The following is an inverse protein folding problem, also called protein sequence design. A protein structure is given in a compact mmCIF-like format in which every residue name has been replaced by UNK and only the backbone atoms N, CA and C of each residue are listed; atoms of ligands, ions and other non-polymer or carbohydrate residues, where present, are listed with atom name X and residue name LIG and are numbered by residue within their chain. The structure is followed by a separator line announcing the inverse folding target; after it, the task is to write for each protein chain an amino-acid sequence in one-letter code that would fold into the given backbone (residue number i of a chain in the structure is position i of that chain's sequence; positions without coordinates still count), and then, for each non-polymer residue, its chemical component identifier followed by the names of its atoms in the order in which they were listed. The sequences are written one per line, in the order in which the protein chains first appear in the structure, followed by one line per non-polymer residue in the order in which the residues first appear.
data_IF_493110857563
#
_entry.id   IF_493110857563
#
_cell.length_a   1.000
_cell.length_b   1.000
_cell.length_c   1.000
_cell.angle_alpha   90.00
_cell.angle_beta   90.00
_cell.angle_gamma   90.00
#
_symmetry.space_group_name_H-M   'P 1'
#
loop_
_entity.id
_entity.type
_entity.pdbx_description
1 polymer ?
#
# COMPACT_ATOMS: atom_id res chain seq x y z
N UNK A 1 -6.28 -38.99 -27.53
CA UNK A 1 -4.54 -39.87 -27.19
C UNK A 1 -4.35 -40.65 -27.23
N UNK A 2 -3.56 -41.27 -28.07
CA UNK A 2 -3.32 -43.08 -28.21
C UNK A 2 -1.96 -42.62 -27.45
N UNK A 3 -1.96 -43.57 -26.35
CA UNK A 3 -0.89 -44.12 -25.40
C UNK A 3 0.31 -45.73 -25.75
N UNK A 4 1.41 -45.84 -26.58
CA UNK A 4 1.47 -47.09 -27.11
C UNK A 4 3.14 -47.33 -25.80
N UNK A 5 4.74 -47.58 -26.09
CA UNK A 5 5.54 -47.84 -26.07
C UNK A 5 5.90 -48.60 -24.52
N UNK A 6 6.42 -47.95 -23.77
CA UNK A 6 7.13 -49.23 -22.27
C UNK A 6 6.90 -47.94 -21.44
N UNK A 7 6.51 -48.53 -19.89
CA UNK A 7 6.63 -47.49 -19.07
C UNK A 7 7.97 -46.63 -18.79
N UNK A 8 9.03 -47.38 -19.28
CA UNK A 8 10.19 -46.51 -19.44
C UNK A 8 10.61 -45.78 -20.82
N UNK A 9 9.85 -45.72 -21.94
CA UNK A 9 9.91 -45.15 -23.16
C UNK A 9 8.22 -45.06 -23.57
N UNK A 10 7.45 -43.89 -23.41
CA UNK A 10 6.23 -44.24 -23.56
C UNK A 10 5.74 -42.96 -25.13
N UNK A 11 5.41 -43.95 -26.09
CA UNK A 11 4.92 -43.24 -27.03
C UNK A 11 3.92 -42.87 -27.25
N UNK A 12 3.05 -41.48 -26.91
CA UNK A 12 1.92 -40.59 -27.04
C UNK A 12 1.69 -39.81 -28.38
N UNK A 13 0.45 -40.11 -28.82
CA UNK A 13 0.05 -39.75 -30.54
C UNK A 13 -1.56 -39.33 -30.60
N UNK A 14 -1.55 -37.68 -31.00
CA UNK A 14 -2.68 -37.30 -30.98
C UNK A 14 -2.35 -36.17 -30.13
N UNK A 15 -3.64 -35.46 -30.10
CA UNK A 15 -4.08 -34.34 -29.51
C UNK A 15 -4.64 -34.60 -28.37
N UNK A 16 -4.54 -33.85 -26.95
CA UNK A 16 -5.28 -33.05 -25.75
C UNK A 16 -5.19 -32.01 -25.80
N UNK A 17 -6.49 -31.73 -25.59
CA UNK A 17 -7.48 -29.85 -25.62
C UNK A 17 -7.93 -29.83 -24.61
N UNK A 18 -7.35 -29.29 -23.41
CA UNK A 18 -8.55 -28.64 -22.24
C UNK A 18 -9.16 -27.12 -22.98
N UNK A 19 -10.90 -27.19 -22.75
CA UNK A 19 -11.46 -26.29 -23.16
C UNK A 19 -11.83 -25.54 -22.25
N UNK A 20 -12.03 -24.36 -22.31
CA UNK A 20 -13.13 -23.20 -21.53
C UNK A 20 -12.82 -23.63 -19.74
N UNK A 21 -11.37 -23.26 -19.91
CA UNK A 21 -10.72 -23.34 -18.51
C UNK A 21 -11.35 -22.37 -17.50
N UNK A 22 -11.73 -22.20 -16.65
CA UNK A 22 -12.07 -21.34 -15.87
C UNK A 22 -11.39 -21.54 -14.32
N UNK A 23 -10.73 -20.31 -14.08
CA UNK A 23 -9.85 -20.76 -12.83
C UNK A 23 -10.52 -19.47 -12.26
N UNK A 24 -10.68 -19.56 -10.44
CA UNK A 24 -11.30 -18.64 -9.45
C UNK A 24 -10.98 -18.97 -7.97
N UNK A 25 -10.66 -18.33 -7.40
CA UNK A 25 -10.67 -18.54 -5.88
C UNK A 25 -10.27 -17.62 -4.77
N UNK A 26 -10.44 -17.52 -3.43
CA UNK A 26 -10.52 -16.42 -2.43
C UNK A 26 -8.67 -16.44 -2.50
N UNK A 27 -7.60 -17.37 -3.09
CA UNK A 27 -6.70 -16.76 -3.07
C UNK A 27 -5.93 -16.76 -4.30
N UNK A 28 -6.80 -16.86 -5.49
CA UNK A 28 -6.27 -17.01 -6.78
C UNK A 28 -6.00 -15.07 -7.25
N UNK A 29 -5.30 -14.49 -7.46
CA UNK A 29 -4.75 -12.81 -7.49
C UNK A 29 -5.27 -13.12 -8.48
N UNK A 30 -5.33 -13.89 -9.86
CA UNK A 30 -6.20 -13.44 -11.21
C UNK A 30 -7.57 -14.60 -11.35
N UNK A 31 -8.37 -13.75 -11.47
CA UNK A 31 -9.46 -14.61 -12.33
C UNK A 31 -9.73 -14.68 -13.64
N UNK A 32 -9.44 -16.10 -14.07
CA UNK A 32 -8.97 -16.88 -15.32
C UNK A 32 -11.03 -16.69 -15.88
N UNK A 33 -11.28 -16.41 -17.17
CA UNK A 33 -13.14 -16.77 -17.41
C UNK A 33 -13.05 -17.55 -18.52
N UNK A 34 -11.93 -17.79 -19.19
CA UNK A 34 -11.83 -18.55 -20.38
C UNK A 34 -10.11 -19.33 -20.37
N UNK A 35 -10.11 -19.81 -21.11
CA UNK A 35 -8.54 -20.66 -21.55
C UNK A 35 -9.26 -22.13 -22.65
N UNK A 36 -7.87 -22.27 -22.75
CA UNK A 36 -7.93 -23.31 -24.02
C UNK A 36 -6.15 -23.58 -23.77
N UNK A 37 -5.66 -25.10 -23.60
CA UNK A 37 -4.59 -25.77 -23.55
C UNK A 37 -4.74 -26.87 -24.38
N UNK A 38 -4.03 -26.66 -25.93
CA UNK A 38 -3.90 -27.85 -26.27
C UNK A 38 -2.31 -28.42 -26.20
N UNK A 39 -2.26 -29.35 -26.40
CA UNK A 39 -0.78 -30.51 -26.36
C UNK A 39 -0.86 -31.76 -27.74
N UNK A 40 -0.20 -31.39 -28.66
CA UNK A 40 -0.31 -32.07 -29.60
C UNK A 40 1.14 -33.39 -29.38
N UNK A 41 0.68 -34.21 -29.18
CA UNK A 41 1.85 -35.30 -28.94
C UNK A 41 2.04 -35.84 -30.09
N UNK A 42 3.45 -36.27 -30.98
CA UNK A 42 4.12 -37.31 -31.53
C UNK A 42 5.08 -38.01 -31.31
N UNK A 43 4.87 -38.71 -30.59
CA UNK A 43 5.82 -39.69 -30.05
C UNK A 43 6.45 -39.46 -28.70
N UNK A 44 7.83 -38.92 -28.94
CA UNK A 44 8.09 -38.74 -27.74
C UNK A 44 8.33 -37.20 -27.23
N UNK A 45 7.88 -36.17 -28.46
CA UNK A 45 7.90 -35.02 -27.87
C UNK A 45 6.44 -34.46 -28.04
N UNK A 46 6.27 -33.33 -27.46
CA UNK A 46 4.98 -32.51 -27.34
C UNK A 46 5.11 -31.11 -27.42
N UNK A 47 3.93 -30.36 -28.26
CA UNK A 47 4.14 -28.99 -28.73
C UNK A 47 2.71 -28.67 -27.58
N UNK A 48 3.02 -27.36 -27.14
CA UNK A 48 1.92 -26.84 -26.24
C UNK A 48 1.65 -25.76 -27.05
N UNK A 49 0.39 -25.28 -27.12
CA UNK A 49 -0.28 -24.39 -27.48
C UNK A 49 -1.49 -24.02 -26.84
N UNK A 50 -1.80 -22.74 -26.00
CA UNK A 50 -2.75 -22.54 -25.41
C UNK A 50 -3.07 -20.49 -25.10
N UNK A 51 -4.25 -19.96 -24.49
CA UNK A 51 -4.30 -19.11 -23.78
C UNK A 51 -5.02 -18.89 -22.66
N UNK A 52 -4.76 -18.02 -21.08
CA UNK A 52 -5.92 -17.99 -20.91
C UNK A 52 -6.41 -16.74 -20.73
N UNK A 53 -7.24 -15.96 -20.62
CA UNK A 53 -7.96 -14.86 -20.90
C UNK A 53 -8.49 -14.68 -19.41
N UNK A 54 -8.10 -13.98 -18.46
CA UNK A 54 -8.46 -12.91 -17.52
C UNK A 54 -9.57 -12.14 -17.72
N UNK A 55 -10.50 -11.47 -16.39
CA UNK A 55 -11.31 -10.20 -16.49
C UNK A 55 -11.02 -9.61 -18.11
N UNK A 56 -9.74 -8.95 -17.60
CA UNK A 56 -8.94 -7.94 -18.43
C UNK A 56 -7.42 -8.83 -18.52
N UNK A 57 -7.30 -8.88 -20.22
CA UNK A 57 -5.93 -9.01 -20.51
C UNK A 57 -6.25 -10.49 -20.64
N UNK A 58 -4.68 -10.61 -21.62
CA UNK A 58 -4.67 -12.42 -22.35
C UNK A 58 -3.28 -12.76 -22.14
N UNK A 59 -3.26 -14.11 -21.68
CA UNK A 59 -2.10 -14.63 -21.87
C UNK A 59 -1.74 -15.43 -22.58
N UNK A 60 -0.73 -15.49 -23.91
CA UNK A 60 -0.31 -16.71 -24.73
C UNK A 60 0.12 -17.58 -23.76
N UNK A 61 0.36 -19.15 -24.54
CA UNK A 61 1.57 -20.00 -23.72
C UNK A 61 1.85 -20.73 -24.86
N UNK A 62 3.02 -20.56 -24.85
CA UNK A 62 3.45 -21.83 -26.10
C UNK A 62 4.73 -22.32 -25.78
N UNK A 63 4.65 -23.50 -25.72
CA UNK A 63 5.48 -24.53 -25.33
C UNK A 63 6.23 -25.95 -25.99
N UNK A 64 7.00 -26.54 -25.47
CA UNK A 64 7.96 -27.72 -25.98
C UNK A 64 7.51 -28.71 -24.85
N UNK A 65 7.43 -29.94 -25.13
CA UNK A 65 8.03 -31.25 -23.87
C UNK A 65 8.79 -32.23 -24.40
N UNK A 66 9.72 -32.96 -23.91
CA UNK A 66 10.28 -33.77 -24.83
C UNK A 66 10.85 -35.21 -23.33
N UNK A 67 10.48 -35.95 -23.90
CA UNK A 67 10.71 -37.12 -22.82
C UNK A 67 11.21 -38.62 -23.42
N UNK A 68 12.08 -38.37 -23.60
CA UNK A 68 12.79 -39.83 -24.59
C UNK A 68 12.79 -41.42 -23.46
N UNK A 69 12.85 -40.86 -22.06
CA UNK A 69 12.67 -41.75 -21.21
C UNK A 69 12.08 -40.91 -19.65
N UNK A 70 11.29 -41.82 -18.84
CA UNK A 70 11.11 -41.42 -17.65
C UNK A 70 11.91 -40.83 -16.85
N UNK A 71 13.04 -40.88 -16.82
CA UNK A 71 13.85 -39.89 -15.90
C UNK A 71 14.67 -39.05 -16.61
N UNK A 72 14.61 -38.47 -18.08
CA UNK A 72 15.22 -37.87 -19.27
C UNK A 72 14.29 -36.83 -19.70
N UNK A 73 12.98 -36.47 -18.99
CA UNK A 73 12.01 -35.64 -19.81
C UNK A 73 12.87 -33.83 -19.44
N UNK A 74 11.73 -32.99 -20.73
CA UNK A 74 12.40 -31.88 -20.35
C UNK A 74 11.23 -31.12 -21.13
N UNK A 75 10.71 -30.13 -19.98
CA UNK A 75 9.59 -29.42 -20.42
C UNK A 75 10.18 -27.55 -20.40
N UNK A 76 9.77 -27.01 -21.96
CA UNK A 76 9.73 -25.89 -21.73
C UNK A 76 7.89 -24.77 -22.21
N UNK A 77 8.29 -24.36 -21.33
CA UNK A 77 6.69 -23.29 -21.53
C UNK A 77 7.11 -21.52 -21.65
N UNK A 78 7.12 -20.90 -22.28
CA UNK A 78 6.72 -19.79 -22.38
C UNK A 78 5.57 -18.93 -22.26
N UNK A 79 5.58 -17.58 -21.47
CA UNK A 79 3.91 -17.07 -21.25
C UNK A 79 4.58 -15.76 -21.49
N UNK A 80 3.38 -15.21 -22.47
CA UNK A 80 3.37 -13.74 -22.50
C UNK A 80 1.95 -13.04 -22.93
N UNK A 81 1.79 -11.89 -22.19
CA UNK A 81 1.03 -10.99 -21.89
C UNK A 81 1.36 -10.16 -22.17
N UNK A 82 2.55 -9.45 -22.88
CA UNK A 82 3.03 -8.18 -23.13
C UNK A 82 2.24 -6.98 -23.50
N UNK A 83 1.20 -7.73 -24.84
CA UNK A 83 0.31 -6.93 -25.48
C UNK A 83 -1.05 -6.20 -24.97
N UNK A 84 -1.15 -7.60 -23.82
CA UNK A 84 -2.51 -7.73 -23.44
C UNK A 84 -2.49 -8.00 -21.52
N UNK A 85 -1.88 -6.96 -21.27
CA UNK A 85 -1.07 -7.00 -19.41
C UNK A 85 -2.93 -7.50 -18.77
N UNK A 86 -2.92 -8.62 -17.88
CA UNK A 86 -3.48 -9.02 -17.30
C UNK A 86 -3.53 -7.90 -15.77
N UNK A 87 -5.15 -7.91 -15.64
CA UNK A 87 -5.52 -7.65 -14.33
C UNK A 87 -4.74 -8.69 -12.98
N UNK A 88 -4.65 -7.94 -12.30
CA UNK A 88 -4.61 -9.01 -10.95
C UNK A 88 -5.25 -8.04 -10.08
N UNK A 89 -5.94 -8.50 -9.08
CA UNK A 89 -6.86 -8.32 -7.77
C UNK A 89 -6.11 -9.23 -6.60
N UNK A 90 -5.76 -7.72 -5.62
CA UNK A 90 -4.84 -8.58 -4.93
C UNK A 90 -5.64 -7.85 -3.55
N UNK A 91 -6.77 -8.67 -2.23
CA UNK A 91 -7.64 -8.09 -2.16
C UNK A 91 -7.50 -7.70 -0.37
N UNK A 92 -6.24 -7.37 0.07
CA UNK A 92 -5.91 -6.43 0.68
C UNK A 92 -4.67 -5.36 0.15
N UNK A 93 -4.04 -5.30 -0.75
CA UNK A 93 -3.12 -4.22 -1.37
C UNK A 93 -3.81 -3.34 -2.82
N UNK A 94 -5.21 -3.99 -3.09
CA UNK A 94 -5.79 -3.27 -4.31
C UNK A 94 -5.42 -3.72 -5.54
N UNK A 95 -5.19 -3.48 -6.63
CA UNK A 95 -5.22 -3.68 -8.27
C UNK A 95 -3.56 -3.52 -8.84
N UNK A 96 -3.24 -4.21 -9.85
CA UNK A 96 -2.18 -3.96 -10.76
C UNK A 96 -2.49 -4.67 -12.28
N UNK A 97 -1.73 -4.09 -13.17
CA UNK A 97 -1.75 -4.62 -14.38
C UNK A 97 -0.55 -5.29 -14.68
N UNK A 98 -0.34 -6.29 -14.77
CA UNK A 98 0.66 -7.11 -15.31
C UNK A 98 1.25 -7.64 -16.81
N UNK A 99 2.39 -7.69 -16.89
CA UNK A 99 2.79 -8.17 -18.76
C UNK A 99 3.87 -8.80 -18.89
N UNK A 100 4.15 -9.87 -18.02
CA UNK A 100 4.91 -11.04 -18.07
C UNK A 100 5.34 -11.39 -19.08
N UNK A 101 6.63 -11.79 -19.18
CA UNK A 101 7.37 -12.21 -20.91
C UNK A 101 8.26 -13.28 -19.89
N UNK A 102 7.80 -14.47 -19.56
CA UNK A 102 8.48 -15.65 -18.42
C UNK A 102 8.78 -16.69 -19.19
N UNK A 103 9.88 -17.26 -18.92
CA UNK A 103 10.02 -18.12 -19.65
C UNK A 103 10.43 -19.51 -18.67
N UNK A 104 9.94 -20.34 -18.85
CA UNK A 104 9.56 -21.65 -17.66
C UNK A 104 10.40 -22.74 -18.37
N UNK A 105 11.81 -23.17 -17.89
CA UNK A 105 12.17 -24.63 -18.24
C UNK A 105 12.09 -26.11 -16.85
N UNK A 106 11.97 -27.03 -17.39
CA UNK A 106 11.72 -27.99 -15.87
C UNK A 106 12.24 -28.98 -16.59
N UNK A 107 13.20 -29.48 -15.40
CA UNK A 107 14.08 -30.87 -15.75
C UNK A 107 13.27 -31.95 -14.56
N UNK A 108 13.55 -33.37 -14.62
CA UNK A 108 13.48 -33.48 -13.01
C UNK A 108 14.34 -33.10 -12.28
N UNK A 109 15.62 -32.74 -12.00
CA UNK A 109 16.32 -32.04 -11.11
C UNK A 109 16.20 -30.62 -10.83
N UNK A 110 15.53 -29.80 -11.97
CA UNK A 110 15.38 -27.94 -11.81
C UNK A 110 13.99 -27.71 -12.52
N UNK A 111 13.41 -26.52 -11.61
CA UNK A 111 12.64 -25.93 -12.12
C UNK A 111 13.31 -24.13 -12.52
N UNK A 112 13.36 -24.14 -13.62
CA UNK A 112 14.11 -22.50 -13.92
C UNK A 112 12.82 -21.54 -14.28
N UNK A 113 12.81 -20.75 -13.72
CA UNK A 113 11.76 -19.24 -14.24
C UNK A 113 13.13 -18.36 -14.46
N UNK A 114 12.58 -17.68 -15.54
CA UNK A 114 12.91 -16.53 -16.10
C UNK A 114 12.44 -15.60 -17.33
N UNK A 115 12.26 -14.00 -16.44
CA UNK A 115 11.65 -13.30 -17.27
C UNK A 115 11.47 -12.06 -17.01
N UNK A 116 10.80 -11.04 -17.79
CA UNK A 116 10.63 -9.60 -17.26
C UNK A 116 9.66 -9.98 -17.11
N UNK A 117 8.30 -8.57 -16.16
CA UNK A 117 7.30 -8.53 -16.08
C UNK A 117 7.17 -6.96 -16.00
N UNK A 118 6.34 -6.73 -16.90
CA UNK A 118 6.33 -4.81 -17.22
C UNK A 118 4.79 -4.78 -16.27
N UNK A 119 4.89 -3.41 -15.56
CA UNK A 119 3.75 -3.09 -14.54
C UNK A 119 3.20 -2.05 -14.78
N UNK A 120 2.26 -1.66 -15.48
CA UNK A 120 1.75 -0.37 -16.42
C UNK A 120 1.47 0.54 -15.74
N UNK A 121 0.68 -0.29 -14.54
CA UNK A 121 0.07 0.67 -14.39
C UNK A 121 -0.62 -0.43 -12.97
N UNK A 122 -0.67 0.46 -11.55
CA UNK A 122 -1.40 -0.01 -10.51
C UNK A 122 -2.15 0.92 -9.18
N UNK A 123 -3.23 0.60 -8.63
CA UNK A 123 -3.53 1.41 -7.33
C UNK A 123 -3.49 0.33 -6.32
N UNK A 124 -2.17 0.31 -5.64
CA UNK A 124 -2.29 0.05 -4.21
C UNK A 124 -2.84 0.76 -3.09
N UNK A 125 -3.62 0.29 -2.17
CA UNK A 125 -3.75 0.66 -0.95
C UNK A 125 -3.93 -0.73 -0.22
N UNK A 126 -3.42 0.09 1.00
CA UNK A 126 -3.11 -0.75 2.54
C UNK A 126 -3.59 0.27 3.42
N UNK A 127 -4.75 -0.25 4.16
CA UNK A 127 -5.62 0.17 4.80
C UNK A 127 -7.35 0.12 4.23
N UNK A 128 -8.25 -0.52 4.83
CA UNK A 128 -8.37 -0.58 6.02
C UNK A 128 -8.27 -1.95 6.78
N UNK A 129 -7.44 -2.08 8.04
CA UNK A 129 -7.44 -3.16 8.40
C UNK A 129 -8.92 -3.59 9.40
N UNK A 130 -9.77 -4.44 9.02
CA UNK A 130 -10.77 -4.68 9.97
C UNK A 130 -10.27 -4.45 11.13
N UNK A 131 -10.89 -4.06 12.62
CA UNK A 131 -10.67 -2.98 13.51
C UNK A 131 -10.36 -4.05 14.63
N UNK A 132 -10.06 -5.15 14.23
CA UNK A 132 -9.56 -6.66 15.07
C UNK A 132 -8.19 -6.65 14.85
N UNK A 133 -6.79 -5.94 14.99
CA UNK A 133 -5.10 -5.94 14.60
C UNK A 133 -5.33 -4.64 16.10
N UNK A 134 -5.49 -5.12 17.15
CA UNK A 134 -4.26 -4.37 17.96
C UNK A 134 -3.23 -4.99 18.32
N UNK A 135 -2.30 -4.94 17.46
CA UNK A 135 -0.86 -5.29 17.79
C UNK A 135 -0.38 -4.80 19.26
N UNK A 136 -0.76 -5.76 20.43
CA UNK A 136 -0.30 -5.44 21.89
C UNK A 136 0.91 -4.51 21.61
N UNK A 137 1.81 -3.23 22.19
CA UNK A 137 2.54 -2.83 23.12
C UNK A 137 3.35 -4.01 23.86
N UNK A 138 4.58 -4.13 23.91
CA UNK A 138 5.23 -5.27 24.80
C UNK A 138 4.84 -4.99 26.37
N UNK A 139 4.32 -3.78 26.77
CA UNK A 139 4.20 -3.57 28.39
C UNK A 139 2.32 -3.54 28.67
N UNK A 140 1.82 -4.12 28.38
CA UNK A 140 0.50 -4.37 28.65
C UNK A 140 0.58 -5.68 29.39
N UNK A 141 0.61 -6.09 30.44
CA UNK A 141 -0.30 -6.72 31.19
C UNK A 141 -2.05 -6.72 31.72
N UNK A 142 -2.62 -7.30 30.53
CA UNK A 142 -3.91 -7.04 31.10
C UNK A 142 -4.65 -8.73 31.43
N UNK A 143 -4.53 -9.20 32.80
CA UNK A 143 -4.86 -10.60 32.96
C UNK A 143 -6.93 -10.82 32.59
N UNK A 144 -6.76 -11.14 31.54
CA UNK A 144 -8.27 -11.69 31.58
C UNK A 144 -7.84 -13.78 30.92
N UNK A 145 -8.47 -14.04 31.43
CA UNK A 145 -8.26 -15.68 30.81
C UNK A 145 -9.03 -16.57 29.80
N UNK A 146 -9.80 -15.68 29.47
CA UNK A 146 -10.54 -15.98 28.21
C UNK A 146 -9.32 -15.34 27.04
N UNK A 147 -8.75 -14.32 26.95
CA UNK A 147 -8.02 -13.80 25.84
C UNK A 147 -6.77 -14.43 25.74
N UNK A 148 -6.22 -14.88 27.26
CA UNK A 148 -5.03 -15.71 27.18
C UNK A 148 -4.79 -16.93 25.92
N UNK A 149 -6.12 -17.40 25.63
CA UNK A 149 -6.71 -19.02 25.20
C UNK A 149 -6.85 -18.48 23.69
N UNK A 150 -6.85 -17.51 23.04
CA UNK A 150 -7.21 -16.77 22.13
C UNK A 150 -6.29 -16.16 20.85
N UNK A 151 -5.01 -15.48 22.60
CA UNK A 151 -3.79 -15.18 22.29
C UNK A 151 -2.58 -16.28 21.64
N UNK A 152 -2.71 -17.33 22.65
CA UNK A 152 -1.75 -18.63 22.85
C UNK A 152 -2.46 -19.67 21.41
N UNK A 153 -3.68 -19.44 21.20
CA UNK A 153 -4.12 -20.05 19.81
C UNK A 153 -3.73 -19.41 18.53
N UNK A 154 -3.82 -17.93 18.53
CA UNK A 154 -2.84 -17.10 17.17
C UNK A 154 -1.60 -17.11 17.72
N UNK A 155 -0.84 -16.91 18.73
CA UNK A 155 0.40 -17.17 18.59
C UNK A 155 1.28 -18.53 18.41
N UNK A 156 0.46 -19.47 18.73
CA UNK A 156 0.46 -21.46 18.08
C UNK A 156 -0.08 -21.27 16.61
N UNK A 157 -1.15 -20.59 15.79
CA UNK A 157 -1.10 -20.31 14.45
C UNK A 157 -0.02 -19.65 13.75
N UNK A 158 0.33 -18.18 14.43
CA UNK A 158 1.68 -17.78 13.75
C UNK A 158 2.53 -18.20 14.04
N UNK A 159 3.11 -19.53 14.86
CA UNK A 159 4.30 -19.86 15.00
C UNK A 159 4.44 -20.86 14.23
N UNK A 160 3.45 -21.80 13.78
CA UNK A 160 2.83 -22.79 12.66
C UNK A 160 3.04 -22.17 11.77
N UNK A 161 2.45 -20.71 11.33
CA UNK A 161 2.61 -20.49 9.97
C UNK A 161 3.80 -19.96 9.79
N UNK A 162 5.34 -19.70 9.94
CA UNK A 162 6.37 -19.39 10.00
C UNK A 162 7.10 -20.60 9.84
N UNK A 163 6.03 -21.85 10.05
CA UNK A 163 7.26 -23.50 9.70
C UNK A 163 6.11 -24.12 8.50
N UNK A 164 5.01 -23.17 7.77
CA UNK A 164 4.31 -24.08 6.59
C UNK A 164 5.94 -24.18 5.81
N UNK A 165 6.32 -25.19 5.19
CA UNK A 165 7.36 -25.22 4.34
C UNK A 165 7.08 -24.44 3.08
N UNK A 166 7.63 -23.61 2.35
CA UNK A 166 8.03 -22.89 1.32
C UNK A 166 7.85 -23.82 0.03
N UNK A 167 7.10 -23.23 -0.77
CA UNK A 167 6.98 -24.03 -1.97
C UNK A 167 8.13 -24.63 -2.58
N UNK A 168 9.33 -24.18 -2.05
CA UNK A 168 10.78 -24.32 -2.89
C UNK A 168 11.24 -25.63 -1.42
N UNK A 169 10.76 -25.36 -0.34
CA UNK A 169 10.88 -26.52 0.51
C UNK A 169 10.44 -27.69 0.02
N UNK A 170 8.81 -27.73 -0.24
CA UNK A 170 8.76 -28.81 -0.84
C UNK A 170 9.07 -29.02 -2.00
N UNK A 171 9.25 -28.56 -3.03
CA UNK A 171 9.82 -28.99 -4.15
C UNK A 171 11.51 -29.86 -3.79
N UNK A 172 12.41 -28.98 -3.06
CA UNK A 172 13.45 -29.98 -2.15
C UNK A 172 13.60 -31.02 -2.13
N UNK A 173 12.56 -31.14 -1.04
CA UNK A 173 11.94 -32.61 -0.79
C UNK A 173 11.51 -33.39 -1.90
N UNK A 174 10.85 -33.08 -3.05
CA UNK A 174 10.85 -33.93 -3.83
C UNK A 174 12.30 -34.21 -5.07
N UNK A 175 13.33 -33.59 -4.54
CA UNK A 175 14.63 -33.93 -5.25
C UNK A 175 14.80 -32.43 -6.82
N UNK A 176 13.89 -31.62 -6.51
CA UNK A 176 13.63 -30.83 -7.53
C UNK A 176 14.28 -29.58 -6.85
N UNK A 177 15.42 -28.73 -7.91
CA UNK A 177 15.88 -27.60 -7.17
C UNK A 177 15.22 -26.87 -7.72
N UNK A 178 14.75 -25.28 -7.28
CA UNK A 178 13.91 -24.27 -7.55
C UNK A 178 15.46 -22.89 -8.26
N UNK A 179 14.88 -22.30 -9.11
CA UNK A 179 15.79 -21.15 -9.75
C UNK A 179 14.92 -20.02 -10.75
N UNK A 180 14.15 -19.16 -9.44
CA UNK A 180 13.76 -17.97 -10.32
C UNK A 180 14.45 -16.63 -10.09
N UNK A 181 14.56 -16.23 -11.46
CA UNK A 181 15.04 -14.51 -11.78
C UNK A 181 13.77 -13.91 -12.39
N UNK A 182 12.98 -13.22 -12.33
CA UNK A 182 12.03 -12.16 -12.38
C UNK A 182 12.68 -11.17 -12.07
N UNK A 183 12.33 -10.00 -13.67
CA UNK A 183 12.67 -8.64 -13.76
C UNK A 183 11.52 -7.99 -13.66
N UNK A 184 10.76 -6.89 -12.71
CA UNK A 184 9.86 -6.17 -12.37
C UNK A 184 10.44 -5.01 -12.76
N UNK A 185 9.53 -4.33 -13.78
CA UNK A 185 9.71 -2.87 -14.41
C UNK A 185 8.26 -2.35 -13.83
N UNK A 186 8.76 -1.54 -12.74
CA UNK A 186 7.45 -0.18 -12.39
C UNK A 186 7.52 0.56 -13.58
N UNK A 187 6.34 0.28 -13.92
CA UNK A 187 5.85 1.54 -14.65
C UNK A 187 5.35 3.34 -14.21
N UNK A 188 4.76 4.28 -14.97
CA UNK A 188 5.11 5.25 -14.64
C UNK A 188 3.70 5.97 -14.19
N UNK A 189 2.76 4.85 -14.17
CA UNK A 189 1.29 4.83 -13.68
C UNK A 189 0.98 3.91 -12.38
N UNK A 190 1.81 3.70 -11.17
CA UNK A 190 1.91 3.51 -10.40
C UNK A 190 1.68 4.17 -8.98
N UNK A 191 0.52 3.85 -8.44
CA UNK A 191 0.30 4.94 -7.22
C UNK A 191 -0.09 4.20 -6.19
N UNK A 192 0.61 4.16 -4.71
CA UNK A 192 0.37 3.75 -3.66
C UNK A 192 -0.40 4.79 -2.54
N UNK A 193 -1.11 4.19 -1.84
CA UNK A 193 -1.63 4.49 -0.59
C UNK A 193 -1.84 3.67 0.26
N UNK A 194 -0.97 4.23 1.71
CA UNK A 194 -0.51 3.58 2.66
C UNK A 194 -0.47 4.11 3.90
N UNK A 195 -0.96 3.85 5.20
CA UNK A 195 -0.93 4.31 5.99
C UNK A 195 -0.67 6.20 6.26
N UNK A 196 -1.32 6.93 5.51
CA UNK A 196 -0.97 8.25 5.25
C UNK A 196 0.39 8.48 4.15
N UNK A 197 0.65 8.04 3.94
CA UNK A 197 1.36 8.34 2.33
C UNK A 197 0.33 7.84 1.23
N UNK A 198 0.68 9.19 0.46
CA UNK A 198 0.17 8.96 -1.15
C UNK A 198 1.49 9.29 -2.35
N UNK A 199 1.80 8.06 -2.93
CA UNK A 199 2.77 8.61 -3.79
C UNK A 199 2.50 7.78 -5.23
N UNK A 200 3.09 8.19 -5.88
CA UNK A 200 3.85 7.39 -6.99
C UNK A 200 4.75 6.91 -6.63
N UNK A 201 4.66 5.26 -7.63
CA UNK A 201 6.06 4.43 -7.55
C UNK A 201 6.59 4.17 -8.91
N UNK A 202 8.19 4.18 -8.88
CA UNK A 202 8.78 3.77 -9.82
C UNK A 202 9.93 2.88 -9.37
N UNK A 203 10.85 2.18 -10.67
CA UNK A 203 12.03 1.99 -10.50
C UNK A 203 12.01 0.28 -11.34
N UNK A 204 12.63 -0.57 -10.75
CA UNK A 204 13.03 -2.04 -10.96
C UNK A 204 13.07 -2.80 -10.14
N UNK A 205 12.83 -4.10 -9.63
CA UNK A 205 12.22 -4.90 -8.84
C UNK A 205 13.26 -6.04 -9.50
N UNK A 206 14.40 -7.21 -8.98
CA UNK A 206 14.58 -8.51 -9.26
C UNK A 206 14.24 -9.55 -8.22
N UNK A 207 13.45 -10.21 -8.87
CA UNK A 207 12.85 -11.68 -8.03
C UNK A 207 13.75 -12.50 -8.30
N UNK A 208 14.76 -13.11 -6.73
CA UNK A 208 15.32 -14.53 -7.02
C UNK A 208 15.03 -15.07 -6.10
N UNK A 209 14.94 -16.59 -6.47
CA UNK A 209 14.91 -17.64 -5.12
C UNK A 209 15.46 -18.76 -6.07
N UNK A 210 16.15 -19.19 -5.04
CA UNK A 210 16.86 -20.80 -5.45
C UNK A 210 16.79 -21.80 -4.49
N UNK A 211 17.08 -22.26 -3.28
CA UNK A 211 16.93 -23.30 -2.67
C UNK A 211 16.63 -22.37 -1.69
N UNK A 212 15.86 -21.61 -1.08
CA UNK A 212 15.84 -20.39 0.16
C UNK A 212 14.90 -19.86 0.12
N UNK A 213 14.58 -19.10 0.95
CA UNK A 213 14.02 -18.14 1.20
C UNK A 213 13.75 -16.46 -0.55
N UNK A 214 12.64 -15.80 -0.40
CA UNK A 214 12.66 -15.01 -2.20
C UNK A 214 13.31 -13.85 -1.44
N UNK A 215 14.03 -13.49 -2.51
CA UNK A 215 15.22 -12.37 -2.38
C UNK A 215 14.58 -11.03 -3.64
N UNK A 216 14.75 -10.16 -2.77
CA UNK A 216 14.30 -8.94 -4.11
C UNK A 216 15.37 -8.15 -3.68
N UNK A 217 15.79 -7.50 -5.27
CA UNK A 217 17.13 -6.77 -5.29
C UNK A 217 16.42 -5.51 -6.25
N UNK A 218 17.12 -4.31 -6.32
CA UNK A 218 16.98 -3.09 -7.01
C UNK A 218 16.33 -1.84 -5.94
N UNK A 219 16.09 -1.19 -6.57
CA UNK A 219 14.97 0.21 -6.47
C UNK A 219 13.74 0.59 -6.68
N UNK A 220 13.21 1.34 -5.33
CA UNK A 220 11.59 1.45 -5.91
C UNK A 220 11.69 3.30 -5.23
N UNK A 221 11.30 3.94 -6.14
CA UNK A 221 11.43 5.22 -5.95
C UNK A 221 9.76 5.97 -5.85
N UNK A 222 9.56 7.08 -4.84
CA UNK A 222 8.44 7.48 -4.28
C UNK A 222 8.69 9.18 -5.30
N UNK A 223 7.48 8.95 -6.19
CA UNK A 223 7.51 10.23 -7.45
C UNK A 223 6.57 11.08 -6.60
N UNK A 224 6.65 12.26 -6.78
CA UNK A 224 5.58 13.35 -6.18
C UNK A 224 4.97 13.12 -4.84
N UNK A 225 5.85 12.26 -3.67
CA UNK A 225 4.83 11.83 -2.68
C UNK A 225 4.25 12.85 -1.77
N UNK A 226 3.34 12.42 -0.82
CA UNK A 226 2.66 13.01 0.18
C UNK A 226 2.69 12.46 1.19
N UNK A 227 2.67 13.02 2.29
CA UNK A 227 2.73 12.14 3.64
C UNK A 227 1.59 13.19 4.59
N UNK A 228 0.73 12.74 4.84
CA UNK A 228 -0.55 13.02 5.85
C UNK A 228 -1.05 11.69 6.37
N UNK A 229 -0.04 12.42 8.11
CA UNK A 229 -0.74 11.52 9.08
C UNK A 229 -0.01 12.36 10.77
N UNK A 230 -0.89 12.23 11.56
CA UNK A 230 -0.68 13.03 12.83
C UNK A 230 -0.73 14.12 13.06
N UNK A 231 -1.73 14.71 11.99
CA UNK A 231 -1.76 15.93 11.57
C UNK A 231 -0.42 17.24 11.18
N UNK A 232 0.33 16.04 10.96
CA UNK A 232 1.31 16.57 9.94
C UNK A 232 0.99 16.45 8.04
N UNK A 233 1.63 17.31 7.25
CA UNK A 233 1.66 17.63 6.05
C UNK A 233 2.75 17.27 5.36
N UNK A 234 3.72 16.29 4.95
CA UNK A 234 4.46 16.43 4.57
C UNK A 234 4.88 16.30 2.94
N UNK A 235 5.70 16.68 2.24
CA UNK A 235 6.04 16.64 0.72
C UNK A 235 7.12 15.82 0.67
N UNK A 236 7.01 14.98 -0.16
CA UNK A 236 8.58 13.97 -0.36
C UNK A 236 9.08 14.58 -1.43
N UNK A 237 10.41 14.79 -1.30
CA UNK A 237 11.18 15.49 -1.88
C UNK A 237 12.53 14.64 -2.46
N UNK A 238 12.69 13.70 -2.15
CA UNK A 238 13.37 12.19 -2.50
C UNK A 238 12.67 11.08 -1.59
N UNK A 239 12.30 10.26 -2.58
CA UNK A 239 12.18 8.69 -1.50
C UNK A 239 12.67 7.77 -2.65
N UNK A 240 13.50 6.91 -1.81
CA UNK A 240 14.19 5.55 -2.47
C UNK A 240 14.55 4.41 -1.57
N UNK A 241 13.57 3.36 -1.65
CA UNK A 241 13.97 2.27 -1.39
C UNK A 241 14.71 1.44 -1.62
N UNK A 242 15.50 1.01 -1.70
CA UNK A 242 16.64 -0.12 -2.06
C UNK A 242 16.77 -1.92 -1.18
N UNK A 243 16.47 -2.46 -2.01
CA UNK A 243 16.17 -3.89 -2.14
C UNK A 243 17.78 -4.26 -2.37
N UNK A 244 17.97 -5.38 -1.35
CA UNK A 244 19.29 -5.83 -1.12
C UNK A 244 19.45 -7.40 -1.10
N UNK A 245 18.30 -8.32 -1.15
CA UNK A 245 17.93 -9.64 -0.33
C UNK A 245 16.86 -9.72 0.56
N UNK A 246 16.68 -9.72 1.50
CA UNK A 246 15.17 -10.15 2.26
C UNK A 246 14.32 -8.97 1.79
N UNK A 247 12.71 -9.22 1.56
CA UNK A 247 11.77 -8.42 0.77
C UNK A 247 11.19 -7.34 2.00
N UNK A 248 11.35 -7.78 3.51
CA UNK A 248 11.12 -7.10 4.51
C UNK A 248 11.78 -6.07 4.97
N UNK A 249 13.40 -6.25 4.38
CA UNK A 249 14.19 -5.02 5.25
C UNK A 249 14.74 -4.47 3.80
N UNK A 250 14.35 -3.23 3.40
CA UNK A 250 15.00 -2.61 2.40
C UNK A 250 15.42 -1.47 3.31
N UNK A 251 16.43 -1.15 2.48
CA UNK A 251 17.45 0.55 2.94
C UNK A 251 16.15 1.18 2.83
N UNK A 252 15.93 2.78 3.85
CA UNK A 252 15.43 3.55 3.68
C UNK A 252 16.20 4.61 2.88
N UNK A 253 15.92 5.53 2.33
CA UNK A 253 16.75 7.28 2.20
C UNK A 253 15.64 7.78 1.38
N UNK A 254 15.22 8.46 2.19
CA UNK A 254 14.00 9.32 1.85
C UNK A 254 14.33 10.83 2.90
N UNK A 255 13.73 11.93 2.37
CA UNK A 255 13.33 13.63 2.70
C UNK A 255 12.10 13.83 2.32
N UNK A 256 11.87 14.24 3.50
CA UNK A 256 10.57 14.79 3.65
C UNK A 256 10.22 16.19 4.27
N UNK A 257 9.72 17.35 3.15
CA UNK A 257 9.75 18.76 3.93
C UNK A 257 8.13 18.68 4.61
N UNK A 258 8.11 19.71 5.72
CA UNK A 258 6.64 20.19 5.73
C UNK A 258 6.16 21.15 4.54
N UNK A 259 5.06 20.68 4.79
CA UNK A 259 4.47 22.14 3.42
C UNK A 259 4.57 23.20 3.62
N UNK A 260 5.43 24.13 2.69
CA UNK A 260 5.45 25.47 2.76
C UNK A 260 4.52 26.36 3.30
N UNK A 261 3.28 26.07 2.43
CA UNK A 261 2.21 26.80 2.26
C UNK A 261 1.30 26.93 4.06
N UNK A 262 1.85 25.63 4.55
CA UNK A 262 1.61 26.00 6.00
C UNK A 262 2.39 26.40 7.24
N UNK A 263 3.91 26.67 6.80
CA UNK A 263 4.99 26.88 7.40
C UNK A 263 5.02 28.36 7.44
N UNK A 264 5.35 28.87 8.51
CA UNK A 264 5.78 30.44 8.90
C UNK A 264 7.15 31.06 8.74
N UNK A 265 7.48 32.16 8.38
CA UNK A 265 8.59 32.59 8.39
C UNK A 265 9.87 31.90 7.03
N UNK A 266 9.14 31.41 6.53
CA UNK A 266 9.74 31.00 4.85
C UNK A 266 10.92 30.26 5.40
N UNK A 267 10.79 29.20 6.16
CA UNK A 267 11.53 28.44 6.84
C UNK A 267 11.15 26.87 6.19
N UNK A 268 11.79 26.31 5.52
CA UNK A 268 11.60 24.47 5.33
C UNK A 268 12.27 23.91 6.46
N UNK A 269 11.56 23.15 7.36
CA UNK A 269 11.95 22.03 7.94
C UNK A 269 11.45 20.78 7.57
N UNK A 270 12.40 20.18 8.10
CA UNK A 270 12.06 18.80 7.14
C UNK A 270 12.67 17.45 8.02
N UNK A 271 12.21 16.12 7.48
CA UNK A 271 13.14 14.91 8.28
C UNK A 271 13.77 14.45 7.50
N UNK A 272 14.51 13.39 7.59
CA UNK A 272 15.75 12.76 6.47
C UNK A 272 15.61 11.41 7.32
N UNK A 273 15.17 9.95 6.68
CA UNK A 273 15.36 8.82 7.09
C UNK A 273 16.26 8.06 6.34
N UNK A 274 17.19 7.32 6.82
CA UNK A 274 18.09 6.43 6.65
C UNK A 274 18.59 5.28 7.15
N UNK A 275 19.03 4.45 6.26
CA UNK A 275 19.16 3.13 7.51
C UNK A 275 18.21 2.17 6.91
N UNK A 276 18.41 1.14 7.90
CA UNK A 276 17.39 -0.62 7.34
C UNK A 276 15.94 -0.14 8.41
N UNK A 277 14.75 -0.76 7.61
CA UNK A 277 13.25 -0.63 7.90
C UNK A 277 13.34 -0.69 8.81
N UNK A 278 14.03 -1.57 10.08
CA UNK A 278 13.47 -2.23 10.88
C UNK A 278 14.27 -1.14 11.84
N UNK A 279 15.52 -0.51 11.62
CA UNK A 279 16.05 0.26 12.61
C UNK A 279 16.73 1.85 11.82
N UNK A 280 15.43 2.28 11.31
CA UNK A 280 16.00 4.02 10.81
C UNK A 280 16.21 4.64 11.50
N UNK A 281 17.67 5.33 10.85
CA UNK A 281 17.91 7.05 11.48
C UNK A 281 17.34 7.94 10.89
N UNK A 282 16.45 8.62 11.80
CA UNK A 282 15.70 9.74 11.73
C UNK A 282 16.65 10.89 12.14
N UNK A 283 16.94 12.38 10.95
CA UNK A 283 17.51 13.11 11.19
C UNK A 283 16.95 14.28 10.68
N UNK A 284 16.39 15.59 11.83
CA UNK A 284 15.21 16.38 11.83
C UNK A 284 16.63 17.99 11.49
N UNK A 285 16.25 18.86 9.91
CA UNK A 285 16.96 19.57 9.29
C UNK A 285 15.72 20.63 9.23
N UNK A 286 16.89 21.88 9.14
CA UNK A 286 15.78 23.05 8.58
C UNK A 286 16.86 23.87 7.51
N UNK A 287 16.11 24.51 6.80
CA UNK A 287 16.84 26.25 5.91
C UNK A 287 15.70 27.43 6.14
N UNK A 288 16.66 28.20 6.87
CA UNK A 288 18.11 28.12 7.00
C UNK A 288 18.36 27.51 8.14
N UNK A 289 19.68 27.18 8.28
CA UNK A 289 20.09 26.24 9.58
C UNK A 289 20.16 26.28 10.87
N UNK A 290 19.39 25.62 11.85
CA UNK A 290 18.97 25.80 12.99
C UNK A 290 19.01 24.70 13.73
N UNK A 291 18.74 24.80 15.41
CA UNK A 291 19.26 23.87 16.33
C UNK A 291 17.96 22.99 16.35
N UNK A 292 18.20 21.51 16.25
CA UNK A 292 17.29 20.66 16.15
C UNK A 292 15.62 20.57 16.80
N UNK A 293 16.19 21.52 18.02
CA UNK A 293 14.99 22.22 19.08
C UNK A 293 13.26 23.40 18.32
N UNK A 294 14.43 23.71 17.26
CA UNK A 294 13.86 24.86 17.07
C UNK A 294 13.25 24.19 15.31
N UNK A 295 13.93 23.31 14.84
CA UNK A 295 13.87 22.94 13.72
C UNK A 295 12.57 21.87 13.54
N UNK A 296 12.42 21.01 14.65
CA UNK A 296 11.61 20.01 15.23
C UNK A 296 9.81 21.02 15.59
N UNK A 297 10.30 22.10 16.42
CA UNK A 297 9.13 23.07 16.33
C UNK A 297 8.40 23.40 15.04
N UNK A 298 9.19 23.74 13.81
CA UNK A 298 8.14 24.19 12.60
C UNK A 298 7.80 23.31 12.14
N UNK A 299 8.82 21.35 11.96
CA UNK A 299 8.85 20.63 11.50
C UNK A 299 7.10 19.93 12.09
N UNK A 300 6.96 20.37 13.27
CA UNK A 300 5.40 20.15 13.56
C UNK A 300 4.56 20.94 14.01
N UNK A 301 4.67 22.05 13.69
CA UNK A 301 3.68 23.48 14.24
C UNK A 301 4.07 24.23 13.20
N UNK A 302 4.98 24.31 12.54
CA UNK A 302 4.78 24.78 11.23
C UNK A 302 5.72 26.60 11.87
N UNK A 303 5.92 26.75 13.22
CA UNK A 303 6.59 27.83 13.28
C UNK A 303 7.56 27.91 14.77
N UNK A 304 8.36 29.21 14.52
CA UNK A 304 9.45 28.82 16.04
C UNK A 304 8.55 28.44 17.65
N UNK A 305 9.61 28.04 18.12
CA UNK A 305 9.08 27.69 19.60
C UNK A 305 9.22 28.50 20.54
N UNK A 306 8.47 29.49 21.01
CA UNK A 306 7.32 30.55 21.84
C UNK A 306 8.50 30.60 22.65
N UNK A 307 9.12 31.88 23.02
CA UNK A 307 10.18 32.36 24.49
C UNK A 307 9.51 32.51 25.45
N UNK A 308 8.51 31.79 26.07
CA UNK A 308 7.62 32.13 26.80
C UNK A 308 7.09 30.58 27.39
N UNK A 309 8.36 29.69 27.84
CA UNK A 309 7.63 28.67 28.58
C UNK A 309 6.64 27.61 28.02
N UNK A 310 6.23 27.71 26.45
CA UNK A 310 5.41 26.89 25.90
C UNK A 310 6.37 25.61 25.32
N UNK A 311 7.22 24.87 26.22
CA UNK A 311 8.82 24.77 25.89
C UNK A 311 8.55 23.23 24.96
N UNK A 312 9.08 22.25 24.10
CA UNK A 312 9.25 20.89 23.80
C UNK A 312 8.41 19.98 24.27
N UNK A 313 8.47 19.93 26.03
CA UNK A 313 7.45 19.59 26.12
C UNK A 313 5.91 18.82 25.90
N UNK A 314 5.33 19.95 25.52
CA UNK A 314 4.33 20.46 25.27
C UNK A 314 3.66 20.23 24.00
N UNK A 315 5.18 20.68 22.68
CA UNK A 315 4.78 20.06 21.12
C UNK A 315 4.88 18.58 21.69
N UNK A 316 5.54 17.93 21.85
CA UNK A 316 5.78 16.42 22.16
C UNK A 316 4.54 15.93 22.91
N UNK A 317 4.08 16.66 23.80
CA UNK A 317 2.50 16.24 24.16
C UNK A 317 1.77 16.10 23.33
N UNK A 318 1.12 17.48 22.88
CA UNK A 318 0.69 17.51 21.90
C UNK A 318 0.55 16.72 20.31
N UNK A 319 1.76 16.38 20.05
CA UNK A 319 2.24 15.25 18.87
C UNK A 319 1.86 13.59 19.40
N UNK A 320 1.98 13.39 20.82
CA UNK A 320 1.70 12.40 21.84
C UNK A 320 0.30 12.27 22.16
N UNK A 321 -0.16 12.84 21.79
CA UNK A 321 -2.15 13.14 22.29
C UNK A 321 -2.43 13.09 20.38
N UNK A 322 -1.87 13.74 19.24
CA UNK A 322 -2.47 13.28 18.50
C UNK A 322 -2.30 12.12 17.54
N UNK A 323 -0.88 11.26 18.06
CA UNK A 323 -0.54 10.25 18.14
C UNK A 323 -1.57 8.86 18.38
N UNK A 324 -1.95 9.18 19.86
CA UNK A 324 -2.54 8.68 20.73
C UNK A 324 -4.42 8.35 20.09
N UNK A 325 -4.84 9.67 19.98
CA UNK A 325 -6.02 9.77 19.18
C UNK A 325 -5.87 9.72 17.51
N UNK A 326 -5.20 9.60 16.75
CA UNK A 326 -4.99 9.13 15.64
C UNK A 326 -5.04 7.53 15.54
N UNK A 327 -4.48 6.57 16.84
CA UNK A 327 -4.65 5.38 16.58
C UNK A 327 -6.09 5.02 17.13
N UNK A 328 -6.89 5.85 18.16
CA UNK A 328 -8.48 5.24 18.16
C UNK A 328 -9.40 6.13 17.33
N UNK A 329 -9.28 6.88 16.11
CA UNK A 329 -10.01 6.88 15.38
C UNK A 329 -11.19 6.21 15.27
N UNK A 330 -11.14 4.83 14.99
CA UNK A 330 -12.33 3.84 14.64
C UNK A 330 -13.30 3.58 16.06
N UNK A 331 -12.80 4.07 17.36
CA UNK A 331 -13.43 4.23 18.66
C UNK A 331 -14.46 5.46 18.60
N UNK A 332 -14.32 6.46 17.77
CA UNK A 332 -15.28 7.60 17.92
C UNK A 332 -16.62 7.16 17.00
N UNK A 333 -16.70 7.11 15.93
CA UNK A 333 -17.79 6.36 14.96
C UNK A 333 -18.62 5.72 15.52
N UNK A 334 -18.52 4.72 16.30
CA UNK A 334 -19.62 3.58 16.96
C UNK A 334 -20.61 4.54 18.32
N UNK A 335 -19.58 5.47 18.64
CA UNK A 335 -20.54 6.57 19.73
C UNK A 335 -21.38 6.91 18.99
N UNK A 336 -21.13 8.09 17.92
CA UNK A 336 -21.78 8.90 16.85
C UNK A 336 -23.14 8.15 16.63
N UNK A 337 -22.88 6.97 16.10
CA UNK A 337 -23.92 6.28 15.33
C UNK A 337 -25.09 5.75 16.75
N UNK A 338 -25.05 5.53 17.59
CA UNK A 338 -25.69 5.40 18.74
C UNK A 338 -26.97 6.70 19.10
N UNK A 339 -26.18 7.78 18.55
CA UNK A 339 -26.82 9.29 18.58
C UNK A 339 -27.62 9.98 17.76
N UNK A 340 -27.31 9.02 16.49
CA UNK A 340 -27.66 8.87 15.37
C UNK A 340 -26.80 10.69 14.71
N UNK A 341 -25.67 10.23 14.29
CA UNK A 341 -24.61 11.22 13.67
C UNK A 341 -23.71 10.35 13.43
N UNK A 342 -23.55 10.46 11.94
CA UNK A 342 -23.00 9.72 10.95
C UNK A 342 -21.68 10.57 10.72
N UNK A 343 -20.42 10.02 10.01
CA UNK A 343 -19.06 10.30 9.85
C UNK A 343 -18.71 11.19 11.49
N UNK A 344 -18.59 10.46 12.97
CA UNK A 344 -18.01 11.48 13.28
C UNK A 344 -16.52 11.83 13.34
N UNK A 345 -15.95 12.70 13.00
CA UNK A 345 -14.78 12.72 12.80
C UNK A 345 -14.16 13.49 14.38
N UNK A 346 -12.77 13.60 15.26
CA UNK A 346 -12.09 14.04 15.67
C UNK A 346 -10.73 14.99 15.34
N UNK A 347 -10.42 16.22 14.59
CA UNK A 347 -9.93 16.32 14.23
C UNK A 347 -8.94 17.52 14.76
N UNK A 348 -8.01 17.59 14.35
CA UNK A 348 -7.06 18.36 14.67
C UNK A 348 -7.21 20.22 13.22
N UNK A 349 -7.44 21.23 13.53
CA UNK A 349 -7.15 22.23 12.68
C UNK A 349 -6.84 23.98 13.31
N UNK A 350 -6.22 24.25 12.48
CA UNK A 350 -5.72 25.61 12.60
C UNK A 350 -3.96 25.43 12.97
N UNK A 351 -3.34 26.94 13.59
CA UNK A 351 -1.87 26.26 13.23
C UNK A 351 -2.02 27.92 14.81
N UNK A 352 -1.13 27.72 15.70
CA UNK A 352 -0.69 28.65 16.41
C UNK A 352 -2.02 28.72 17.38
N UNK A 353 -2.24 29.83 18.39
CA UNK A 353 -2.97 30.24 19.04
C UNK A 353 -4.75 29.67 18.74
N UNK A 354 -4.98 29.90 17.43
CA UNK A 354 -6.36 29.16 16.87
C UNK A 354 -6.32 27.97 16.15
N UNK A 355 -5.30 26.93 16.91
CA UNK A 355 -5.04 25.58 16.72
C UNK A 355 -6.37 25.07 17.88
N UNK A 356 -7.34 24.27 17.10
CA UNK A 356 -8.73 23.93 17.84
C UNK A 356 -8.84 22.67 17.62
N UNK A 357 -9.14 21.37 18.69
CA UNK A 357 -9.33 20.28 18.88
C UNK A 357 -10.64 20.66 18.58
N UNK A 358 -11.25 19.67 16.85
CA UNK A 358 -12.75 19.30 16.23
C UNK A 358 -13.24 18.57 16.41
N UNK A 359 -14.78 18.27 16.56
CA UNK A 359 -15.59 17.40 16.47
C UNK A 359 -16.23 17.49 15.33
N UNK A 360 -16.68 16.68 14.32
CA UNK A 360 -17.62 16.95 13.18
C UNK A 360 -17.74 15.56 13.30
N UNK A 361 -19.46 15.81 12.46
CA UNK A 361 -20.36 14.91 11.99
C UNK A 361 -21.57 15.49 11.46
N UNK A 362 -21.86 13.99 10.55
CA UNK A 362 -23.33 14.72 9.83
C UNK A 362 -24.92 14.05 10.65
N UNK A 363 -25.42 15.20 10.53
CA UNK A 363 -26.83 14.55 11.11
C UNK A 363 -27.80 14.41 10.26
N UNK A 364 -27.66 14.49 8.95
CA UNK A 364 -28.69 14.65 7.74
C UNK A 364 -27.63 14.44 6.54
N UNK A 365 -28.31 13.96 5.88
CA UNK A 365 -27.59 14.47 4.29
C UNK A 365 -26.96 15.83 3.56
N UNK A 366 -27.66 16.96 4.12
CA UNK A 366 -27.63 18.28 3.78
C UNK A 366 -27.26 18.89 5.02
N UNK A 367 -27.26 18.23 6.39
CA UNK A 367 -26.81 19.10 8.02
C UNK A 367 -25.46 18.75 8.24
N UNK A 368 -24.81 19.54 8.09
CA UNK A 368 -23.19 19.23 9.11
C UNK A 368 -22.66 20.08 10.50
N UNK A 369 -22.41 19.26 11.50
CA UNK A 369 -22.37 20.39 12.86
C UNK A 369 -20.63 19.79 13.05
N UNK A 370 -20.34 20.80 13.38
CA UNK A 370 -18.83 21.22 13.92
C UNK A 370 -18.52 21.56 15.57
N UNK A 371 -17.92 21.36 16.03
CA UNK A 371 -17.81 21.65 17.39
C UNK A 371 -16.21 21.92 17.95
N UNK A 372 -15.58 22.72 17.60
CA UNK A 372 -14.04 23.36 17.98
C UNK A 372 -13.93 24.08 19.38
N UNK A 373 -12.55 23.18 20.23
CA UNK A 373 -12.85 23.92 20.92
C UNK A 373 -11.21 24.52 20.78
N UNK A 374 -10.48 25.34 21.29
CA UNK A 374 -9.19 26.00 21.40
C UNK A 374 -8.47 25.30 22.43
N UNK A 375 -7.25 24.96 21.91
CA UNK A 375 -5.99 24.57 22.73
C UNK A 375 -5.51 25.22 23.31
N UNK A 376 -5.47 26.46 22.82
CA UNK A 376 -4.29 27.32 23.70
C UNK A 376 -5.57 28.96 24.43
N UNK A 377 -6.79 29.07 23.56
CA UNK A 377 -7.56 29.82 23.74
C UNK A 377 -8.70 29.03 23.60
N UNK A 378 -9.05 29.19 25.41
CA UNK A 378 -10.97 28.11 25.60
C UNK A 378 -11.74 28.56 24.99
N UNK A 379 -12.00 29.06 24.08
CA UNK A 379 -13.28 29.22 23.01
C UNK A 379 -13.64 28.64 22.53
N UNK A 380 -14.73 27.80 23.26
CA UNK A 380 -15.24 27.26 22.11
C UNK A 380 -16.21 27.72 20.85
N UNK A 381 -16.21 26.81 19.25
CA UNK A 381 -16.55 27.77 18.73
C UNK A 381 -17.63 26.21 18.45
N UNK A 382 -19.05 26.50 17.36
CA UNK A 382 -20.00 25.87 17.00
C UNK A 382 -20.38 26.23 15.72
N UNK A 383 -20.42 25.36 15.00
CA UNK A 383 -20.12 25.87 13.33
C UNK A 383 -21.44 25.09 12.50
N UNK A 384 -22.68 25.44 12.08
CA UNK A 384 -23.53 24.72 11.24
C UNK A 384 -23.41 24.90 10.25
N UNK A 385 -23.31 24.13 9.38
CA UNK A 385 -23.54 23.75 7.81
C UNK A 385 -24.27 23.25 7.23
N UNK A 386 -25.45 24.29 6.18
CA UNK A 386 -26.84 23.64 5.93
C UNK A 386 -26.71 23.75 4.25
N UNK A 387 -26.56 22.27 3.86
CA UNK A 387 -26.81 22.55 2.00
C UNK A 387 -28.19 22.87 1.80
N UNK A 388 -28.08 24.43 0.98
CA UNK A 388 -29.55 24.80 0.47
C UNK A 388 -29.56 24.36 -0.58
N UNK A 389 -28.25 24.33 -1.62
CA UNK A 389 -28.45 23.90 -2.90
C UNK A 389 -27.62 23.62 -3.72
N UNK A 390 -26.77 22.22 -3.47
CA UNK A 390 -25.59 22.39 -4.86
C UNK A 390 -23.97 22.87 -4.00
N UNK A 391 -23.60 23.68 -4.48
CA UNK A 391 -22.56 25.12 -3.61
C UNK A 391 -23.13 26.29 -3.25
N UNK A 392 -24.41 26.07 -3.06
CA UNK A 392 -25.21 27.08 -2.02
C UNK A 392 -25.21 26.36 -0.58
N UNK A 393 -24.45 27.00 0.38
CA UNK A 393 -24.09 26.97 1.79
C UNK A 393 -25.12 27.92 2.55
N UNK A 394 -25.52 27.90 3.63
CA UNK A 394 -25.62 28.42 5.05
C UNK A 394 -25.04 28.03 5.81
N UNK A 395 -24.15 28.57 6.30
CA UNK A 395 -23.11 28.70 7.71
C UNK A 395 -23.48 29.21 8.59
N UNK A 396 -23.91 29.26 10.05
CA UNK A 396 -23.41 29.51 10.98
C UNK A 396 -22.41 29.04 11.78
N UNK A 397 -21.55 30.08 12.64
CA UNK A 397 -20.66 30.19 13.21
C UNK A 397 -21.45 30.80 14.76
N UNK A 398 -20.57 30.52 15.61
CA UNK A 398 -21.28 30.84 17.55
C UNK A 398 -20.03 30.16 18.14
N UNK A 399 -19.20 31.52 18.20
CA UNK A 399 -18.19 31.07 19.20
C UNK A 399 -17.51 32.76 20.18
N UNK A 400 -16.41 33.08 19.56
CA UNK A 400 -16.11 34.44 20.05
C UNK A 400 -16.74 35.45 19.79
N UNK A 401 -17.75 35.05 18.18
CA UNK A 401 -18.23 36.12 17.96
C UNK A 401 -19.51 35.23 16.75
N UNK A 402 -20.26 35.93 16.51
CA UNK A 402 -21.75 34.91 15.83
C UNK A 402 -21.95 35.49 14.64
N UNK A 403 -21.80 34.65 13.61
CA UNK A 403 -21.97 34.90 12.17
C UNK A 403 -23.00 34.20 11.63
N UNK A 404 -23.56 34.73 10.23
CA UNK A 404 -24.44 33.67 9.76
C UNK A 404 -24.32 34.14 8.29
N UNK A 405 -23.60 32.99 7.35
CA UNK A 405 -22.94 33.14 6.01
C UNK A 405 -23.72 32.76 5.31
N UNK A 406 -24.22 33.26 4.33
CA UNK A 406 -24.36 32.49 3.03
C UNK A 406 -23.12 32.80 1.67
N UNK A 407 -22.56 31.10 1.60
CA UNK A 407 -21.47 30.66 0.73
C UNK A 407 -22.05 30.51 -0.83
N UNK A 408 -21.64 30.63 -1.59
CA UNK A 408 -21.75 29.74 -3.46
C UNK A 408 -20.10 30.06 -3.55
N UNK A 409 -20.09 28.58 -3.80
CA UNK A 409 -18.83 27.91 -4.54
C UNK A 409 -19.24 27.85 -5.89
N UNK A 410 -18.36 28.49 -6.21
CA UNK A 410 -17.78 27.69 -7.94
C UNK A 410 -16.57 27.74 -8.76
N UNK A 411 -16.35 26.85 -9.41
CA UNK A 411 -15.06 26.98 -9.95
C UNK A 411 -15.20 26.98 -11.45
N UNK A 412 -14.59 27.32 -11.80
CA UNK A 412 -14.13 28.18 -12.81
C UNK A 412 -12.40 27.28 -13.68
N UNK A 413 -13.05 26.64 -15.02
CA UNK A 413 -11.67 26.22 -15.62
C UNK A 413 -10.87 27.38 -16.13
N UNK A 414 -9.38 27.52 -15.67
CA UNK A 414 -9.15 28.41 -16.99
C UNK A 414 -7.86 29.13 -16.08
N UNK A 415 -7.33 30.26 -16.65
CA UNK A 415 -5.75 30.86 -15.57
C UNK A 415 -6.31 31.97 -15.30
N UNK A 416 -7.32 32.44 -14.44
CA UNK A 416 -7.42 33.57 -13.89
C UNK A 416 -6.79 34.66 -13.77
N UNK A 417 -6.49 36.21 -14.43
CA UNK A 417 -5.89 37.33 -13.98
C UNK A 417 -6.93 37.86 -12.65
N UNK A 418 -5.58 37.60 -11.82
CA UNK A 418 -5.50 38.41 -10.61
C UNK A 418 -5.32 39.57 -10.20
N UNK A 419 -6.18 40.60 -10.40
CA UNK A 419 -5.98 42.10 -10.12
C UNK A 419 -5.39 42.27 -8.81
N UNK A 420 -4.27 43.05 -8.62
CA UNK A 420 -3.62 43.23 -7.53
C UNK A 420 -4.61 44.24 -6.46
N UNK A 421 -4.91 43.91 -5.66
CA UNK A 421 -5.74 44.80 -4.40
C UNK A 421 -5.27 46.33 -4.24
N UNK A 422 -5.74 47.07 -4.48
CA UNK A 422 -5.30 48.60 -3.69
C UNK A 422 -5.63 49.22 -2.67
#
# INVERSE_FOLDING_TARGET
VQIGGTTSQPDLQGELALRSLRISGPDIPITIVDGELAVAFDGEEGNIDGFLAAERGRLSISGNAYWPTDEAWRIGIDLNATQEPLLVVLPQFGRLEAAPDIRIRITPERLQVRGNVDLPWARLEVGDLPSSATSPSPDEIIITERDDREAERQARLAAEAGNDPSAADELADTGMALDVLITLNLGRDMQISAYGLESGLGGSLEIRQDSGALQLFGDVNLVNGRFQAFGQDLLIRRGQLIFSGPPGLPVLDFEAIRNPDITEDDVIAGLRVTGDAEQPNVMIFSEPAMDETRALSYLLRGRAPDASGGGVDSALTTALIGMSLGRTGGAVGSIGEAFGIDDLTLDTTGAGDDSQVAVSGQLSDDLRISYGVGIFSPIAELTLRYTLWRNLYLQAVSGASQAVDLIYTFTRSGDPYIYPQQ
#
